data_IF_688070029120
#
_entry.id   IF_688070029120
#
_cell.length_a   1.000
_cell.length_b   1.000
_cell.length_c   1.000
_cell.angle_alpha   90.00
_cell.angle_beta   90.00
_cell.angle_gamma   90.00
#
_symmetry.space_group_name_H-M   'P 1'
#
loop_
_entity.id
_entity.type
_entity.pdbx_description
1 polymer ?
#
# COMPACT_ATOMS: atom_id res chain seq x y z
N UNK A 1 0.83 -11.34 5.63
CA UNK A 1 0.28 -12.35 4.84
C UNK A 1 1.01 -14.02 5.36
N UNK A 2 2.25 -14.14 5.78
CA UNK A 2 2.78 -15.16 6.40
C UNK A 2 2.34 -15.26 7.56
N UNK A 3 1.98 -14.80 8.36
CA UNK A 3 1.52 -14.85 10.00
C UNK A 3 0.14 -15.37 9.32
N UNK A 4 -0.64 -14.75 8.54
CA UNK A 4 -1.86 -15.25 8.49
C UNK A 4 -1.97 -16.91 7.58
N UNK A 5 -0.80 -17.17 6.63
CA UNK A 5 -0.86 -18.32 6.38
C UNK A 5 -0.28 -19.35 7.53
N UNK A 6 0.30 -19.13 8.13
CA UNK A 6 0.83 -20.18 9.36
C UNK A 6 -0.53 -19.93 10.35
N UNK A 7 -1.44 -19.09 10.46
CA UNK A 7 -2.93 -19.31 11.34
C UNK A 7 -3.83 -20.31 10.43
N UNK A 8 -3.49 -20.92 9.18
CA UNK A 8 -4.33 -21.88 8.22
C UNK A 8 -5.57 -21.02 7.45
N UNK A 9 -4.88 -19.30 7.11
CA UNK A 9 -5.62 -19.16 6.09
C UNK A 9 -5.10 -18.79 4.89
N UNK A 10 -5.87 -18.89 4.02
CA UNK A 10 -5.88 -19.75 2.35
C UNK A 10 -7.11 -18.84 1.58
N UNK A 11 -6.88 -18.53 0.64
CA UNK A 11 -7.61 -17.76 -0.74
C UNK A 11 -7.83 -16.29 0.14
N UNK A 12 -6.97 -15.92 0.36
CA UNK A 12 -7.20 -14.18 1.05
C UNK A 12 -6.11 -13.07 0.69
N UNK A 13 -6.46 -12.12 0.73
CA UNK A 13 -5.36 -11.23 0.48
C UNK A 13 -5.08 -10.29 1.81
N UNK A 14 -4.14 -9.74 2.09
CA UNK A 14 -3.77 -9.03 2.90
C UNK A 14 -4.00 -7.57 2.46
N UNK A 15 -5.38 -6.48 3.20
CA UNK A 15 -5.26 -5.39 2.85
C UNK A 15 -4.92 -4.01 3.94
N UNK A 16 -4.86 -2.74 3.73
CA UNK A 16 -3.93 -2.03 4.47
C UNK A 16 -5.41 -1.26 4.66
N UNK A 17 -5.94 -1.63 5.90
CA UNK A 17 -7.44 -0.48 6.34
C UNK A 17 -6.73 0.80 6.84
N UNK A 18 -7.51 2.56 6.15
CA UNK A 18 -7.01 3.18 7.39
C UNK A 18 -7.84 3.64 8.33
N UNK A 19 -7.71 3.37 9.71
CA UNK A 19 -8.47 3.59 10.99
C UNK A 19 -9.03 5.12 11.09
N UNK A 20 -10.47 5.24 10.65
CA UNK A 20 -10.62 6.45 10.63
C UNK A 20 -11.22 6.83 12.49
N UNK A 21 -10.84 6.41 13.34
CA UNK A 21 -11.04 7.36 14.85
C UNK A 21 -9.74 7.50 15.13
N UNK A 22 -8.49 7.23 14.29
CA UNK A 22 -6.90 7.92 14.43
C UNK A 22 -6.99 9.45 14.10
N UNK A 23 -6.67 10.15 15.16
CA UNK A 23 -5.86 11.44 14.75
C UNK A 23 -4.73 11.41 14.27
N UNK A 24 -3.74 10.79 13.71
CA UNK A 24 -2.97 10.60 12.87
C UNK A 24 -3.05 9.11 11.94
N UNK A 25 -2.43 9.33 10.51
CA UNK A 25 -2.59 8.18 9.85
C UNK A 25 -1.89 7.16 10.63
N UNK A 26 -2.84 5.88 10.07
CA UNK A 26 -2.62 4.66 10.60
C UNK A 26 -3.60 3.50 10.14
N UNK A 27 -2.80 2.28 9.82
CA UNK A 27 -3.15 1.12 9.25
C UNK A 27 -3.53 0.00 9.93
N UNK A 28 -4.69 -0.67 9.91
CA UNK A 28 -4.86 -2.36 10.12
C UNK A 28 -4.34 -3.41 9.30
N UNK A 29 -4.18 -3.84 9.77
CA UNK A 29 -3.96 -5.43 8.31
C UNK A 29 -5.45 -6.14 8.45
N UNK A 30 -5.90 -5.84 7.48
CA UNK A 30 -7.48 -6.86 7.33
C UNK A 30 -7.17 -7.96 6.12
N UNK A 31 -7.84 -9.20 6.27
CA UNK A 31 -7.75 -10.20 5.14
C UNK A 31 -9.10 -9.92 4.10
N UNK A 32 -9.30 -9.75 3.19
CA UNK A 32 -10.28 -9.69 2.24
C UNK A 32 -10.12 -11.35 1.38
N UNK A 33 -11.20 -11.68 0.46
CA UNK A 33 -11.20 -12.59 -0.07
C UNK A 33 -10.87 -12.67 -1.22
N UNK A 34 -9.97 -13.18 -2.04
CA UNK A 34 -9.48 -13.27 -3.51
C UNK A 34 -10.14 -12.84 -4.86
N UNK A 35 -11.28 -13.69 -4.75
CA UNK A 35 -12.57 -13.59 -5.25
C UNK A 35 -13.30 -11.76 -5.54
N UNK A 36 -13.06 -11.52 -4.22
CA UNK A 36 -13.42 -9.77 -3.62
C UNK A 36 -12.45 -8.75 -4.40
N UNK A 37 -11.15 -8.96 -4.34
CA UNK A 37 -10.04 -8.57 -4.91
C UNK A 37 -10.10 -8.40 -6.73
N UNK A 38 -10.35 -9.36 -7.33
CA UNK A 38 -9.85 -9.77 -8.44
C UNK A 38 -10.90 -8.89 -9.56
N UNK A 39 -11.90 -9.15 -8.83
CA UNK A 39 -13.44 -8.20 -9.63
C UNK A 39 -13.61 -7.19 -9.52
N UNK A 40 -12.85 -6.18 -8.45
CA UNK A 40 -12.98 -4.99 -7.94
C UNK A 40 -12.03 -3.97 -8.60
N UNK A 41 -12.04 -2.50 -8.73
CA UNK A 41 -11.23 -2.48 -8.84
C UNK A 41 -11.38 -0.76 -7.72
N UNK A 42 -10.57 -0.08 -7.43
CA UNK A 42 -10.80 1.20 -6.69
C UNK A 42 -10.24 2.73 -7.73
N UNK A 43 -11.74 3.16 -8.52
CA UNK A 43 -11.27 4.11 -8.84
C UNK A 43 -11.05 5.69 -8.01
N UNK A 44 -11.10 6.32 -8.66
CA UNK A 44 -10.59 8.25 -8.25
C UNK A 44 -12.43 8.57 -8.37
N UNK A 45 -12.50 8.84 -7.23
CA UNK A 45 -14.02 9.69 -7.02
C UNK A 45 -13.78 10.97 -7.72
N UNK A 46 -15.21 11.05 -7.97
CA UNK A 46 -15.06 12.45 -9.23
C UNK A 46 -14.99 13.96 -7.78
N UNK A 47 -15.52 13.91 -6.98
CA UNK A 47 -15.58 14.57 -5.86
C UNK A 47 -14.16 14.92 -5.51
N UNK A 48 -12.96 14.17 -6.02
CA UNK A 48 -11.47 14.69 -5.71
C UNK A 48 -10.91 15.20 -7.06
N UNK A 49 -11.84 15.63 -7.85
CA UNK A 49 -11.39 16.58 -9.05
C UNK A 49 -12.29 17.62 -8.82
N UNK A 50 -11.77 18.95 -9.10
CA UNK A 50 -12.27 20.23 -9.30
C UNK A 50 -13.05 20.19 -10.35
N UNK A 51 -14.25 20.76 -10.08
CA UNK A 51 -15.16 21.07 -11.34
C UNK A 51 -15.10 21.90 -12.50
N UNK A 52 -13.71 22.79 -12.35
CA UNK A 52 -12.96 23.82 -13.65
C UNK A 52 -12.54 22.40 -14.32
N UNK A 53 -11.76 21.00 -13.25
CA UNK A 53 -10.55 20.60 -13.99
C UNK A 53 -9.29 20.94 -14.00
N UNK A 54 -9.17 22.08 -13.44
CA UNK A 54 -8.06 22.43 -13.39
C UNK A 54 -7.23 21.74 -12.24
N UNK A 55 -7.34 20.74 -11.15
CA UNK A 55 -6.85 20.14 -10.46
C UNK A 55 -7.43 18.89 -9.86
N UNK A 56 -7.07 18.99 -8.10
CA UNK A 56 -7.92 17.94 -6.74
C UNK A 56 -7.94 18.82 -6.06
N UNK A 57 -9.08 18.43 -5.27
CA UNK A 57 -10.03 19.13 -4.36
C UNK A 57 -8.82 18.53 -3.08
N UNK A 58 -9.02 19.09 -1.70
CA UNK A 58 -8.91 18.72 -0.72
C UNK A 58 -9.46 17.54 0.43
N UNK A 59 -10.19 16.78 -0.48
CA UNK A 59 -10.41 15.58 -0.22
C UNK A 59 -9.37 14.87 -0.46
N UNK A 60 -8.96 14.79 -1.95
CA UNK A 60 -7.57 13.85 -2.60
C UNK A 60 -6.18 13.99 -1.94
N UNK A 61 -6.25 15.61 -1.14
CA UNK A 61 -5.31 15.88 -0.53
C UNK A 61 -5.35 15.32 0.62
N UNK A 62 -6.29 15.29 1.60
CA UNK A 62 -5.93 14.38 3.05
C UNK A 62 -5.96 13.07 2.71
N UNK A 63 -6.48 12.46 1.87
CA UNK A 63 -6.34 11.22 1.44
C UNK A 63 -4.86 10.81 1.29
N UNK A 64 -4.08 11.28 0.08
CA UNK A 64 -2.99 11.31 -0.62
C UNK A 64 -1.60 11.80 0.54
N UNK A 65 -1.60 12.78 1.04
CA UNK A 65 -0.61 13.30 1.72
C UNK A 65 -0.22 12.39 2.57
N UNK A 66 -1.27 11.85 3.62
CA UNK A 66 -0.28 10.92 4.79
C UNK A 66 0.19 10.02 3.62
N UNK A 67 0.25 9.50 2.75
CA UNK A 67 0.33 8.29 2.67
C UNK A 67 2.33 8.58 1.68
N UNK A 68 2.36 9.72 1.24
CA UNK A 68 3.83 10.08 1.17
C UNK A 68 4.52 10.74 1.73
N UNK A 69 4.26 10.80 3.56
CA UNK A 69 4.97 11.05 4.04
C UNK A 69 6.11 10.72 4.40
N UNK A 70 7.05 11.15 5.25
CA UNK A 70 8.50 10.67 5.54
C UNK A 70 9.48 10.29 4.36
N UNK A 71 10.85 10.33 4.68
CA UNK A 71 11.85 9.61 3.49
C UNK A 71 12.24 8.32 3.72
N UNK A 72 12.32 7.38 3.42
CA UNK A 72 12.71 6.45 3.94
C UNK A 72 14.44 6.33 4.17
N UNK A 73 15.18 5.70 4.88
CA UNK A 73 16.75 5.50 5.41
C UNK A 73 16.78 4.67 4.55
N UNK A 74 17.50 5.00 3.25
CA UNK A 74 18.26 4.37 2.77
C UNK A 74 19.82 4.16 2.82
N UNK A 75 20.65 3.03 2.90
CA UNK A 75 21.88 2.60 3.09
C UNK A 75 22.44 3.30 1.75
N UNK A 76 23.89 3.70 2.13
CA UNK A 76 24.78 4.21 0.69
C UNK A 76 26.29 3.70 1.17
N UNK A 77 26.53 3.61 -0.42
CA UNK A 77 27.85 3.38 -0.11
C UNK A 77 28.80 3.97 -1.26
N UNK A 78 29.64 4.20 -1.45
CA UNK A 78 30.51 5.47 -2.10
C UNK A 78 29.99 6.45 -3.09
N UNK A 79 29.15 7.12 -1.71
CA UNK A 79 27.59 8.49 -2.30
C UNK A 79 26.65 7.73 -3.27
N UNK A 80 26.05 6.54 -3.57
CA UNK A 80 25.37 6.10 -4.39
C UNK A 80 24.33 4.96 -3.29
N UNK A 81 22.84 5.03 -3.42
CA UNK A 81 22.26 3.96 -3.06
C UNK A 81 22.71 2.75 -3.19
N UNK A 82 22.57 1.63 -2.16
CA UNK A 82 23.17 0.48 -1.49
C UNK A 82 21.78 -0.63 -2.18
N UNK A 83 21.69 -0.83 -3.45
CA UNK A 83 20.85 -2.05 -3.91
C UNK A 83 21.31 -3.46 -3.51
N UNK A 84 19.53 -4.60 -2.93
CA UNK A 84 20.12 -5.58 -2.77
C UNK A 84 20.61 -6.48 -3.79
N UNK A 85 21.62 -7.23 -3.86
CA UNK A 85 22.38 -8.59 -5.00
C UNK A 85 21.98 -9.61 -4.72
N UNK A 86 20.54 -10.48 -4.61
CA UNK A 86 20.51 -11.83 -4.54
C UNK A 86 21.37 -12.70 -5.72
N UNK A 87 21.88 -13.84 -4.65
CA UNK A 87 22.36 -15.06 -5.33
C UNK A 87 21.78 -15.70 -6.90
N UNK A 88 20.42 -15.66 -6.69
CA UNK A 88 19.51 -16.22 -7.81
C UNK A 88 19.44 -17.66 -7.49
N UNK A 89 19.85 -18.33 -6.57
CA UNK A 89 20.27 -19.82 -6.97
C UNK A 89 18.69 -20.51 -6.92
N UNK A 90 18.92 -21.64 -8.15
CA UNK A 90 17.47 -22.43 -7.84
C UNK A 90 17.67 -23.38 -6.79
N UNK A 91 15.76 -23.18 -6.71
CA UNK A 91 15.68 -24.81 -5.89
C UNK A 91 15.85 -26.04 -6.71
N UNK A 92 16.41 -26.91 -5.94
CA UNK A 92 16.34 -28.37 -7.01
C UNK A 92 14.77 -28.71 -7.10
N UNK A 93 14.35 -29.44 -7.80
CA UNK A 93 13.16 -29.95 -8.13
C UNK A 93 12.73 -30.88 -6.86
#
# INVERSE_FOLDING_TARGET
>A
AVRYAVEGYSDKMVVFKRDPSSKKYKINYELIALDAAANTEKTIPLNWIKEDRTGLTQDFYDYALPLIQGDPQIPMEDGLPRFARLKKIYAKK
#
